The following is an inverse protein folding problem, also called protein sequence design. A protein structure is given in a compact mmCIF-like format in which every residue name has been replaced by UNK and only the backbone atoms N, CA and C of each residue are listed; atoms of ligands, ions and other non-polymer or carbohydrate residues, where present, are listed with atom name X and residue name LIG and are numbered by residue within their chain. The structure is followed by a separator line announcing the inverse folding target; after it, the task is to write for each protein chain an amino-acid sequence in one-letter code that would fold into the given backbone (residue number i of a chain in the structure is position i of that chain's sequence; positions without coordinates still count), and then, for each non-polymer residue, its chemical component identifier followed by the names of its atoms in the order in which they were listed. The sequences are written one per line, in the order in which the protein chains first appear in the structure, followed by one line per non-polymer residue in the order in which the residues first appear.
data_IF_383402147818
#
_entry.id   IF_383402147818
#
_cell.length_a   1.000
_cell.length_b   1.000
_cell.length_c   1.000
_cell.angle_alpha   90.00
_cell.angle_beta   90.00
_cell.angle_gamma   90.00
#
_symmetry.space_group_name_H-M   'P 1'
#
loop_
_entity.id
_entity.type
_entity.pdbx_description
1 polymer ?
#
# COMPACT_ATOMS: atom_id res chain seq x y z
N UNK A 1 -3.22 -16.12 1.58
CA UNK A 1 -2.35 -14.91 1.24
C UNK A 1 -1.94 -14.17 1.82
N UNK A 2 -1.55 -13.82 3.12
CA UNK A 2 -0.53 -13.16 3.74
C UNK A 2 0.80 -13.68 3.41
N UNK A 3 0.81 -15.35 3.61
CA UNK A 3 1.75 -16.19 3.73
C UNK A 3 2.94 -15.70 2.32
N UNK A 4 2.88 -15.63 1.30
CA UNK A 4 3.20 -14.85 0.24
C UNK A 4 4.21 -13.99 0.39
N UNK A 5 4.19 -12.88 1.22
CA UNK A 5 4.62 -11.70 1.57
C UNK A 5 5.55 -11.73 2.78
N UNK A 6 5.84 -12.96 3.18
CA UNK A 6 6.81 -12.73 3.98
C UNK A 6 8.06 -13.58 3.99
N UNK A 7 7.88 -13.99 3.07
CA UNK A 7 9.24 -15.06 2.54
C UNK A 7 10.07 -14.03 1.35
N UNK A 8 9.94 -13.22 0.23
CA UNK A 8 10.78 -12.38 0.19
C UNK A 8 10.97 -10.50 0.46
N UNK A 9 10.20 -10.38 1.79
CA UNK A 9 10.48 -9.23 2.12
C UNK A 9 11.24 -9.53 3.43
N UNK A 10 11.62 -10.76 3.69
CA UNK A 10 12.58 -11.21 4.96
C UNK A 10 14.03 -10.54 4.35
N UNK A 11 14.59 -10.51 2.79
CA UNK A 11 16.02 -10.61 2.68
C UNK A 11 16.14 -9.12 2.19
N UNK A 12 15.21 -8.47 1.76
CA UNK A 12 15.30 -6.91 1.75
C UNK A 12 15.29 -6.24 3.12
N UNK A 13 15.26 -6.92 4.27
CA UNK A 13 14.40 -6.03 5.55
C UNK A 13 15.69 -5.01 6.15
N UNK A 14 16.99 -5.25 5.66
CA UNK A 14 17.78 -5.06 6.25
C UNK A 14 18.53 -3.84 5.93
N UNK A 15 17.90 -3.09 4.61
CA UNK A 15 18.88 -2.16 4.05
C UNK A 15 18.06 -1.09 3.06
N UNK A 16 16.38 -0.92 3.52
CA UNK A 16 15.59 -0.41 2.96
C UNK A 16 15.52 0.80 3.58
N UNK A 17 16.36 2.09 3.77
CA UNK A 17 16.17 3.50 4.18
C UNK A 17 15.14 4.22 3.81
N UNK A 18 14.34 3.63 2.79
CA UNK A 18 13.55 4.81 1.73
C UNK A 18 12.32 4.22 2.24
N UNK A 19 11.86 2.92 2.80
CA UNK A 19 10.78 2.38 2.76
C UNK A 19 10.07 1.95 1.06
N UNK A 20 10.85 2.18 0.27
CA UNK A 20 10.74 1.53 -1.14
C UNK A 20 10.19 0.29 -1.50
N UNK A 21 10.90 -1.01 -0.81
CA UNK A 21 10.18 -2.49 -0.86
C UNK A 21 9.59 -2.79 -0.53
N UNK A 22 8.63 -1.87 0.78
CA UNK A 22 7.07 -2.46 0.88
C UNK A 22 6.56 -1.51 -0.30
N UNK A 23 6.53 -0.59 -0.56
CA UNK A 23 5.69 0.02 -1.67
C UNK A 23 6.14 -0.45 -2.93
N UNK A 24 7.22 -0.78 -3.67
CA UNK A 24 7.02 -1.58 -4.78
C UNK A 24 6.96 -3.09 -3.86
N UNK A 25 6.77 -3.60 -3.00
CA UNK A 25 6.76 -4.91 -2.73
C UNK A 25 5.36 -5.48 -3.18
N UNK A 26 4.30 -4.03 -2.79
CA UNK A 26 2.74 -4.26 -2.69
C UNK A 26 2.22 -3.96 -4.31
N UNK A 27 3.19 -3.13 -5.02
CA UNK A 27 2.28 -2.24 -6.37
C UNK A 27 3.07 -4.13 -6.65
N UNK A 28 3.66 -4.08 -7.05
CA UNK A 28 4.37 -5.62 -7.74
C UNK A 28 3.65 -6.76 -7.27
N UNK A 29 2.91 -7.12 -6.30
CA UNK A 29 1.81 -8.16 -5.68
C UNK A 29 0.96 -7.96 -6.21
N UNK A 30 0.66 -6.57 -6.27
CA UNK A 30 -1.30 -6.39 -6.84
C UNK A 30 -0.82 -6.38 -8.65
N UNK A 31 0.27 -5.86 -9.62
CA UNK A 31 0.59 -6.44 -10.16
C UNK A 31 0.49 -7.63 -11.29
N UNK A 32 0.93 -8.73 -10.44
CA UNK A 32 1.26 -10.25 -10.26
C UNK A 32 -0.22 -10.86 -10.22
N UNK A 33 -1.17 -10.15 -9.66
CA UNK A 33 -2.82 -10.73 -9.93
C UNK A 33 -3.46 -9.54 -10.35
N UNK A 34 -3.45 -9.17 -12.00
CA UNK A 34 -4.32 -8.48 -12.52
C UNK A 34 -5.79 -8.39 -12.57
N UNK A 35 -6.46 -9.34 -12.37
CA UNK A 35 -7.65 -9.70 -12.57
C UNK A 35 -8.68 -9.64 -10.75
N UNK A 36 -7.36 -9.99 -9.73
CA UNK A 36 -7.77 -9.83 -8.35
C UNK A 36 -7.95 -8.36 -8.28
N UNK A 37 -6.60 -7.72 -8.53
CA UNK A 37 -6.54 -6.05 -8.46
C UNK A 37 -7.79 -5.61 -8.98
N UNK A 38 -7.89 -5.63 -10.08
CA UNK A 38 -9.63 -4.75 -11.09
C UNK A 38 -10.41 -5.29 -9.84
N UNK A 39 -10.73 -6.50 -9.27
CA UNK A 39 -11.86 -7.02 -8.90
C UNK A 39 -11.67 -6.06 -7.29
N UNK A 40 -11.06 -5.97 -6.72
CA UNK A 40 -10.70 -5.75 -5.33
C UNK A 40 -11.02 -3.57 -5.51
N UNK A 41 -10.60 -3.24 -6.23
CA UNK A 41 -10.12 -1.88 -6.48
C UNK A 41 -11.35 -1.65 -7.43
N UNK A 42 -12.32 -2.32 -8.44
CA UNK A 42 -12.91 -1.47 -9.35
C UNK A 42 -14.21 -1.59 -8.90
N UNK A 43 -14.09 -3.14 -8.74
CA UNK A 43 -15.87 -3.60 -8.90
C UNK A 43 -16.53 -4.00 -7.49
N UNK A 44 -15.16 -4.19 -6.15
CA UNK A 44 -15.85 -4.60 -4.99
C UNK A 44 -16.77 -3.19 -4.27
N UNK A 45 -16.80 -1.99 -5.19
CA UNK A 45 -17.59 -1.06 -4.47
C UNK A 45 -19.09 -1.25 -4.79
N UNK A 46 -19.04 -2.18 -6.63
CA UNK A 46 -20.38 -2.17 -6.61
C UNK A 46 -21.49 -3.36 -5.91
N UNK A 47 -20.30 -4.13 -5.51
CA UNK A 47 -20.43 -5.58 -4.76
C UNK A 47 -21.27 -5.33 -3.44
N UNK A 48 -22.01 -6.88 -3.02
CA UNK A 48 -23.18 -6.43 -1.89
C UNK A 48 -22.20 -6.02 -0.51
N UNK A 49 -23.01 -6.07 0.37
CA UNK A 49 -22.84 -4.96 1.55
C UNK A 49 -21.52 -6.19 2.53
N UNK A 50 -20.97 -7.44 2.33
CA UNK A 50 -20.54 -8.43 2.95
C UNK A 50 -19.16 -8.60 1.87
N UNK A 51 -19.08 -8.21 1.19
CA UNK A 51 -18.21 -7.59 -0.08
C UNK A 51 -17.10 -6.38 0.38
N UNK A 52 -17.95 -5.72 0.18
CA UNK A 52 -17.50 -4.04 1.23
C UNK A 52 -16.82 -4.11 2.63
N UNK A 53 -17.39 -5.05 3.16
CA UNK A 53 -16.89 -5.28 4.53
C UNK A 53 -15.80 -5.60 4.76
N UNK A 54 -15.65 -7.16 4.17
CA UNK A 54 -14.13 -7.48 3.52
C UNK A 54 -12.99 -6.98 2.96
N UNK A 55 -13.29 -6.02 1.92
CA UNK A 55 -12.89 -5.14 1.59
C UNK A 55 -12.09 -3.94 2.42
N UNK A 56 -13.07 -3.52 3.58
CA UNK A 56 -12.65 -2.56 4.56
C UNK A 56 -11.71 -3.07 5.87
N UNK A 57 -11.95 -4.28 6.17
CA UNK A 57 -11.21 -4.92 7.26
C UNK A 57 -10.37 -5.48 6.55
N UNK A 58 -10.03 -5.65 5.24
CA UNK A 58 -8.66 -5.94 4.80
C UNK A 58 -7.68 -4.30 4.41
N UNK A 59 -7.95 -3.59 4.54
CA UNK A 59 -7.37 -2.04 4.31
C UNK A 59 -6.80 -1.78 5.61
N UNK A 60 -7.99 -2.22 6.94
CA UNK A 60 -7.62 -2.02 8.23
C UNK A 60 -6.60 -2.84 8.63
N UNK A 61 -6.77 -4.02 8.60
CA UNK A 61 -5.88 -4.63 8.48
C UNK A 61 -4.20 -4.27 7.98
N UNK A 62 -3.97 -4.02 6.69
CA UNK A 62 -3.39 -3.42 6.07
C UNK A 62 -2.62 -2.33 6.54
N UNK A 63 -3.17 -1.48 7.08
CA UNK A 63 -2.85 -0.08 8.03
C UNK A 63 -2.18 -0.30 9.03
N UNK A 64 -2.81 -1.43 9.61
CA UNK A 64 -2.13 -1.66 11.39
C UNK A 64 -1.31 -2.26 11.19
N UNK A 65 -0.89 -2.81 9.95
CA UNK A 65 0.48 -3.78 9.82
C UNK A 65 1.33 -2.87 9.11
N UNK A 66 1.43 -2.00 8.15
CA UNK A 66 2.38 -0.81 7.45
C UNK A 66 2.90 0.22 8.54
N UNK A 67 2.03 0.46 9.68
CA UNK A 67 2.20 1.76 10.14
C UNK A 67 3.24 1.40 11.17
N UNK A 68 4.08 0.44 11.84
CA UNK A 68 5.40 0.16 12.61
C UNK A 68 6.18 0.30 11.48
N UNK A 69 6.10 -0.07 10.19
CA UNK A 69 7.10 -0.12 9.18
C UNK A 69 7.44 1.48 8.74
N UNK A 70 6.08 2.28 8.60
CA UNK A 70 6.41 3.65 7.95
C UNK A 70 6.63 4.76 9.23
N UNK A 71 6.45 3.91 10.14
CA UNK A 71 7.27 4.55 11.51
C UNK A 71 8.88 4.83 11.72
N UNK A 72 9.10 3.66 11.03
CA UNK A 72 10.34 3.41 11.33
C UNK A 72 11.33 4.16 10.14
N UNK A 73 10.68 4.47 8.75
CA UNK A 73 11.06 4.94 7.79
C UNK A 73 10.96 6.46 7.94
N UNK A 74 10.00 7.39 8.80
CA UNK A 74 9.74 8.27 8.81
C UNK A 74 10.96 9.01 10.08
N UNK A 75 11.18 8.16 11.36
CA UNK A 75 12.45 8.17 12.24
C UNK A 75 13.72 8.19 11.48
N UNK A 76 13.96 7.77 10.32
CA UNK A 76 15.04 7.90 9.97
C UNK A 76 15.57 8.83 9.01
N UNK A 77 14.04 9.75 8.12
CA UNK A 77 14.19 11.07 7.60
C UNK A 77 14.87 12.00 8.60
N UNK A 78 15.22 13.00 8.20
CA UNK A 78 16.42 14.67 8.32
C UNK A 78 15.26 15.83 8.16
N UNK A 79 14.63 16.63 8.53
CA UNK A 79 14.49 16.26 10.29
C UNK A 79 13.36 15.00 10.64
N UNK A 80 13.58 14.70 12.36
CA UNK A 80 12.49 13.70 12.69
C UNK A 80 11.20 14.33 12.63
N UNK A 81 10.54 13.41 12.33
CA UNK A 81 9.23 13.79 11.72
C UNK A 81 8.25 13.31 13.02
N UNK A 82 7.54 13.50 13.64
CA UNK A 82 5.78 12.63 14.56
C UNK A 82 6.11 11.12 13.82
N UNK A 83 5.79 10.06 15.10
CA UNK A 83 4.79 8.90 14.60
C UNK A 83 3.49 9.23 13.98
N UNK A 84 3.58 8.17 13.29
CA UNK A 84 1.91 8.37 12.63
C UNK A 84 1.01 7.44 13.59
N UNK A 85 -0.01 8.19 14.09
CA UNK A 85 -1.26 7.31 14.22
C UNK A 85 -2.07 6.44 13.46
N UNK A 86 -3.04 5.36 13.94
CA UNK A 86 -3.25 4.72 12.78
C UNK A 86 -4.41 5.58 12.08
N UNK A 87 -5.26 6.62 11.98
CA UNK A 87 -5.80 7.27 11.08
C UNK A 87 -4.64 8.10 10.36
N UNK A 88 -3.98 8.21 10.73
CA UNK A 88 -2.95 8.85 9.27
C UNK A 88 -2.75 7.61 8.77
N UNK A 89 -1.85 6.86 9.07
CA UNK A 89 -1.75 5.54 7.96
C UNK A 89 -3.48 5.31 7.05
N UNK A 90 -4.33 5.01 7.63
CA UNK A 90 -5.81 5.10 7.02
C UNK A 90 -5.92 6.03 6.17
N UNK A 91 -5.17 7.51 6.37
CA UNK A 91 -5.36 8.74 5.34
C UNK A 91 -4.69 8.47 4.11
N UNK A 92 -3.28 8.00 4.63
CA UNK A 92 -2.13 7.40 3.58
C UNK A 92 -2.62 6.65 2.87
N UNK A 93 -2.96 5.84 3.11
CA UNK A 93 -3.22 4.67 2.44
C UNK A 93 -4.67 4.55 1.34
N UNK A 94 -5.65 5.42 2.08
CA UNK A 94 -6.89 5.84 1.49
C UNK A 94 -6.84 6.64 0.24
N UNK A 95 -5.90 7.74 -0.04
CA UNK A 95 -5.40 8.49 -1.01
C UNK A 95 -4.46 7.30 -1.72
N UNK A 96 -3.56 6.35 -1.48
CA UNK A 96 -2.95 5.02 -2.27
C UNK A 96 -3.81 4.54 -3.30
N UNK A 97 -5.31 3.83 -2.63
CA UNK A 97 -6.56 3.52 -3.17
C UNK A 97 -7.00 4.39 -3.89
N UNK A 98 -6.97 5.49 -4.13
CA UNK A 98 -7.85 6.71 -4.75
C UNK A 98 -6.60 6.24 -6.21
N UNK A 99 -5.50 6.74 -5.84
CA UNK A 99 -4.34 7.04 -6.84
C UNK A 99 -4.77 5.08 -7.69
N UNK A 100 -4.56 4.53 -7.26
CA UNK A 100 -4.43 2.92 -7.40
C UNK A 100 -5.76 3.28 -8.75
N UNK A 101 -6.90 3.33 -8.34
CA UNK A 101 -8.27 3.47 -8.45
C UNK A 101 -8.01 4.17 -9.86
N UNK A 102 -7.62 5.63 -9.72
CA UNK A 102 -7.68 6.60 -11.11
C UNK A 102 -6.52 5.60 -12.22
N UNK A 103 -5.42 4.49 -12.04
CA UNK A 103 -4.62 4.51 -12.65
C UNK A 103 -5.29 3.04 -13.37
N UNK A 104 -5.99 2.23 -12.86
CA UNK A 104 -6.70 0.57 -13.04
C UNK A 104 -7.56 1.55 -14.07
N UNK A 105 -8.01 2.75 -14.51
CA UNK A 105 -9.25 2.95 -15.19
C UNK A 105 -8.82 3.57 -16.63
N UNK A 106 -7.56 3.78 -16.27
CA UNK A 106 -7.08 4.09 -17.99
C UNK A 106 -5.54 3.43 -18.19
N UNK A 107 -5.05 2.31 -17.47
CA UNK A 107 -3.91 1.79 -17.90
C UNK A 107 -3.93 0.37 -17.10
N UNK A 108 -3.22 -0.69 -17.67
CA UNK A 108 -3.43 -2.07 -16.81
C UNK A 108 -2.74 -2.07 -15.78
N UNK A 109 -3.13 -3.31 -14.74
CA UNK A 109 -2.74 -3.60 -13.48
C UNK A 109 -1.55 -3.74 -13.79
N UNK A 110 -0.85 -4.57 -14.43
CA UNK A 110 0.64 -4.76 -14.73
C UNK A 110 1.64 -3.56 -14.76
N UNK A 111 0.94 -2.21 -14.96
CA UNK A 111 1.51 -1.34 -14.99
C UNK A 111 1.78 -0.46 -13.23
N UNK A 112 0.78 -0.49 -12.33
CA UNK A 112 1.37 -0.73 -11.11
C UNK A 112 2.42 0.47 -10.44
N UNK A 113 3.44 -0.45 -11.01
CA UNK A 113 4.97 -0.38 -10.19
C UNK A 113 5.31 1.05 -10.53
N UNK A 114 5.06 1.50 -11.56
CA UNK A 114 4.85 2.86 -12.19
C UNK A 114 4.59 4.07 -10.94
N UNK A 115 3.63 3.64 -10.15
CA UNK A 115 3.29 4.53 -9.16
C UNK A 115 4.24 4.63 -8.00
N UNK A 116 5.16 3.93 -7.38
CA UNK A 116 6.53 3.53 -6.46
C UNK A 116 6.65 5.02 -5.83
N UNK A 117 7.46 5.71 -6.87
CA UNK A 117 8.04 6.89 -6.84
C UNK A 117 7.07 8.15 -6.53
N UNK A 118 5.85 8.24 -6.91
CA UNK A 118 4.93 9.16 -6.27
C UNK A 118 4.19 8.31 -4.92
N UNK A 119 3.92 7.40 -4.25
CA UNK A 119 3.98 6.99 -3.48
C UNK A 119 4.73 7.20 -1.93
N UNK A 120 6.12 7.03 -2.45
CA UNK A 120 6.98 7.28 -1.70
C UNK A 120 7.30 8.80 -1.21
N UNK A 121 7.04 9.69 -2.56
CA UNK A 121 7.00 11.24 -1.95
C UNK A 121 6.24 11.73 -1.01
N UNK A 122 4.82 10.87 -1.29
CA UNK A 122 3.82 11.34 -0.14
C UNK A 122 3.98 11.08 1.24
N UNK A 123 4.46 9.62 1.50
CA UNK A 123 5.10 9.23 2.82
C UNK A 123 5.91 10.80 3.20
N UNK A 124 6.82 11.10 2.77
CA UNK A 124 8.30 12.05 2.89
C UNK A 124 7.40 13.02 3.29
N UNK A 125 5.97 13.49 2.94
CA UNK A 125 5.40 14.46 3.02
C UNK A 125 4.52 14.92 4.35
N UNK A 126 3.11 13.92 4.37
CA UNK A 126 3.04 13.29 5.69
C UNK A 126 3.80 13.39 7.23
#
# INVERSE_FOLDING_TARGET
MLILLSRGAADAELSDPDGEAIVSGVLAALAGQPAFTRMFFLEAMAAGQRIRERRDKAIDDFAAAARPRLNSFRAASNPPLAPLEQEDVLTLVGAWIELIIHHLVRHEASTLPTLTQRILRQVRRF
#
